data_IF_865480679680
#
_entry.id   IF_865480679680
#
_cell.length_a   1.000
_cell.length_b   1.000
_cell.length_c   1.000
_cell.angle_alpha   90.00
_cell.angle_beta   90.00
_cell.angle_gamma   90.00
#
_symmetry.space_group_name_H-M   'P 1'
#
loop_
_entity.id
_entity.type
_entity.pdbx_description
1 polymer ?
#
# COMPACT_ATOMS: atom_id res chain seq x y z
N UNK A 1 14.74 7.15 24.18
CA UNK A 1 14.73 6.40 23.08
C UNK A 1 14.79 7.28 21.96
N UNK A 2 15.37 7.12 21.44
CA UNK A 2 15.52 7.77 19.74
C UNK A 2 14.37 7.06 19.04
N UNK A 3 13.49 8.56 18.32
CA UNK A 3 11.98 8.47 17.88
C UNK A 3 12.35 7.50 16.33
N UNK A 4 11.88 6.69 15.85
CA UNK A 4 11.65 6.29 14.57
C UNK A 4 11.24 7.30 13.38
N UNK A 5 12.47 6.94 12.40
CA UNK A 5 11.84 8.31 11.69
C UNK A 5 10.86 8.02 10.80
N UNK A 6 9.72 8.28 10.34
CA UNK A 6 8.83 8.13 9.86
C UNK A 6 8.35 9.25 8.42
N UNK A 7 7.47 8.18 7.36
CA UNK A 7 7.02 9.66 6.76
C UNK A 7 6.11 10.68 7.39
N UNK A 8 5.42 11.42 6.55
CA UNK A 8 4.28 12.41 7.12
C UNK A 8 3.27 11.58 7.40
N UNK A 9 2.82 10.79 6.73
CA UNK A 9 1.73 9.33 6.66
C UNK A 9 1.86 8.67 8.36
N UNK A 10 3.05 9.08 8.90
CA UNK A 10 3.38 8.19 9.82
C UNK A 10 4.45 6.67 10.15
N UNK A 11 4.23 6.55 8.78
CA UNK A 11 4.58 4.82 8.12
C UNK A 11 6.54 5.10 8.34
N UNK A 12 7.08 3.49 9.52
CA UNK A 12 8.03 3.61 9.54
C UNK A 12 9.32 4.04 8.43
N UNK A 13 9.99 4.64 8.31
CA UNK A 13 10.92 4.78 6.65
C UNK A 13 11.39 3.74 6.63
N UNK A 14 11.62 2.51 7.52
CA UNK A 14 12.32 1.59 6.80
C UNK A 14 11.47 0.71 5.81
N UNK A 15 10.24 0.77 6.02
CA UNK A 15 9.01 0.40 5.47
C UNK A 15 8.62 0.60 3.65
N UNK A 16 8.81 2.26 3.76
CA UNK A 16 8.97 3.40 2.72
C UNK A 16 9.88 2.74 2.15
N UNK A 17 11.50 2.54 2.46
CA UNK A 17 12.52 2.08 1.78
C UNK A 17 12.25 0.31 1.15
N UNK A 18 12.00 -0.39 1.66
CA UNK A 18 11.93 -1.89 1.52
C UNK A 18 10.60 -1.73 0.44
N UNK A 19 9.76 -1.01 0.70
CA UNK A 19 8.52 -1.31 -0.65
C UNK A 19 9.10 -0.79 -1.89
N UNK A 20 10.03 0.39 -1.78
CA UNK A 20 10.69 1.04 -3.28
C UNK A 20 11.81 0.22 -3.07
N UNK A 21 12.53 -0.44 -2.68
CA UNK A 21 14.05 -1.11 -2.83
C UNK A 21 13.14 -2.90 -3.24
N UNK A 22 12.06 -3.69 -2.94
CA UNK A 22 11.44 -4.62 -3.28
C UNK A 22 10.34 -4.56 -4.19
N UNK A 23 10.33 -3.94 -5.33
CA UNK A 23 9.39 -3.32 -6.17
C UNK A 23 10.19 -4.14 -7.66
N UNK A 24 9.15 -5.12 -8.04
CA UNK A 24 9.30 -5.54 -10.00
C UNK A 24 9.59 -4.81 -10.52
N UNK A 25 8.43 -4.10 -10.79
CA UNK A 25 7.99 -3.06 -11.76
C UNK A 25 8.56 -1.13 -12.00
N UNK A 26 8.30 -1.26 -13.27
CA UNK A 26 9.38 0.16 -13.24
C UNK A 26 9.23 1.03 -13.05
N UNK A 27 9.62 1.99 -12.92
CA UNK A 27 9.25 3.86 -11.83
C UNK A 27 8.05 4.06 -12.80
N UNK A 28 8.29 4.07 -13.96
CA UNK A 28 7.92 4.31 -15.05
C UNK A 28 6.10 4.32 -14.75
N UNK A 29 6.10 3.03 -14.72
CA UNK A 29 4.70 2.54 -14.62
C UNK A 29 3.68 3.16 -13.70
N UNK A 30 4.50 3.84 -11.86
CA UNK A 30 3.94 3.99 -11.72
C UNK A 30 3.43 6.06 -11.60
N UNK A 31 4.49 6.00 -12.40
CA UNK A 31 4.30 8.08 -12.54
C UNK A 31 3.49 7.50 -13.89
N UNK A 32 3.17 7.08 -14.35
CA UNK A 32 1.40 6.97 -15.45
C UNK A 32 0.32 7.35 -14.44
N UNK A 33 0.20 6.75 -13.27
CA UNK A 33 -0.96 6.96 -12.57
C UNK A 33 -0.41 8.61 -11.97
N UNK A 34 0.40 8.83 -12.14
CA UNK A 34 0.95 10.47 -10.85
C UNK A 34 1.45 10.02 -9.72
N UNK A 35 1.83 8.94 -9.40
CA UNK A 35 2.80 8.03 -8.37
C UNK A 35 4.07 8.81 -8.58
N UNK A 36 5.08 9.25 -7.61
CA UNK A 36 6.43 9.15 -7.85
C UNK A 36 6.97 7.88 -7.61
N UNK A 37 6.94 6.76 -7.02
CA UNK A 37 6.84 5.75 -6.56
C UNK A 37 5.78 4.68 -6.01
N UNK A 38 6.85 3.44 -5.73
CA UNK A 38 5.56 2.86 -5.39
C UNK A 38 4.95 2.79 -3.97
N UNK A 39 5.47 3.52 -2.90
CA UNK A 39 5.12 4.04 -1.63
C UNK A 39 4.25 5.02 -2.06
N UNK A 40 4.34 6.06 -3.10
CA UNK A 40 3.19 7.16 -3.51
C UNK A 40 1.64 6.90 -3.94
N UNK A 41 1.90 5.55 -5.07
CA UNK A 41 0.97 4.85 -5.40
C UNK A 41 0.54 4.33 -4.78
N UNK A 42 1.19 3.36 -3.45
CA UNK A 42 -0.17 2.91 -2.29
C UNK A 42 -0.89 4.13 -1.43
N UNK A 43 0.06 5.05 -1.27
CA UNK A 43 -0.97 6.36 -0.46
C UNK A 43 -1.70 6.77 -1.20
N UNK A 44 -1.67 6.83 -2.55
CA UNK A 44 -2.19 7.56 -3.45
C UNK A 44 -3.75 6.30 -3.35
N UNK A 45 -3.43 5.33 -3.50
CA UNK A 45 -4.45 4.61 -3.33
C UNK A 45 -5.60 4.86 -2.03
N UNK A 46 -4.65 4.64 -1.08
CA UNK A 46 -5.76 4.51 0.64
C UNK A 46 -5.89 6.35 0.14
N UNK A 47 -5.49 7.16 -0.12
CA UNK A 47 -6.26 8.30 -0.08
C UNK A 47 -7.50 8.56 -1.40
N UNK A 48 -7.68 7.97 -2.45
CA UNK A 48 -8.60 7.81 -3.18
C UNK A 48 -9.98 7.15 -2.85
N UNK A 49 -9.35 6.01 -2.21
CA UNK A 49 -10.80 4.94 -1.39
C UNK A 49 -11.04 5.38 -0.24
N UNK A 50 -10.41 6.09 0.67
CA UNK A 50 -10.69 6.61 2.04
C UNK A 50 -9.99 5.14 2.79
N UNK A 51 -9.12 4.66 2.59
CA UNK A 51 -8.45 3.41 3.20
C UNK A 51 -7.85 3.89 4.14
N UNK A 52 -7.13 2.83 5.00
CA UNK A 52 -5.95 3.32 5.85
C UNK A 52 -4.81 2.87 5.64
N UNK A 53 -3.67 3.45 5.13
CA UNK A 53 -2.39 3.19 4.74
C UNK A 53 -1.86 2.11 5.20
N UNK A 54 -2.05 2.08 6.17
CA UNK A 54 -1.15 0.84 6.71
C UNK A 54 -1.86 -0.77 6.26
N UNK A 55 -3.33 -0.38 5.79
CA UNK A 55 -4.22 -1.61 5.60
C UNK A 55 -3.79 -1.85 3.96
N UNK A 56 -3.52 -0.54 3.45
CA UNK A 56 -3.19 -0.60 2.06
C UNK A 56 -1.78 -1.44 1.46
N UNK A 57 -0.93 -1.10 3.13
CA UNK A 57 0.58 -1.52 2.73
C UNK A 57 0.35 -2.92 3.02
N UNK A 58 -0.49 -3.44 4.04
CA UNK A 58 -0.51 -4.95 4.40
C UNK A 58 -1.14 -5.57 3.07
N UNK A 59 -1.83 -5.37 2.53
CA UNK A 59 -2.54 -6.09 1.17
C UNK A 59 -1.43 -5.26 0.16
N UNK A 60 -0.76 -4.93 -0.13
CA UNK A 60 0.39 -4.49 -1.05
C UNK A 60 1.31 -6.00 -0.76
N UNK A 61 1.66 -6.05 0.37
CA UNK A 61 2.79 -7.16 1.24
C UNK A 61 2.39 -8.78 0.80
N UNK A 62 0.57 -9.06 0.77
CA UNK A 62 0.36 -10.22 0.92
C UNK A 62 0.04 -10.15 -0.62
N UNK A 63 -0.48 -9.66 -1.73
CA UNK A 63 -0.07 -9.94 -2.65
C UNK A 63 1.13 -10.09 -3.71
N UNK A 64 2.16 -9.09 -2.98
CA UNK A 64 3.73 -9.52 -3.38
C UNK A 64 4.33 -8.48 -4.22
N UNK A 65 5.33 -8.48 -4.22
CA UNK A 65 5.90 -7.12 -5.27
C UNK A 65 6.08 -7.01 -7.05
N UNK A 66 5.18 -8.35 -7.51
CA UNK A 66 4.88 -8.22 -8.96
C UNK A 66 3.69 -6.94 -9.27
N UNK A 67 3.36 -6.60 -8.00
CA UNK A 67 1.74 -5.27 -8.37
C UNK A 67 0.90 -5.47 -9.19
N UNK A 68 -0.09 -7.03 -8.75
CA UNK A 68 -0.89 -6.76 -9.47
C UNK A 68 -1.76 -5.72 -9.16
N UNK A 69 -2.19 -4.72 -10.26
CA UNK A 69 -2.53 -3.09 -9.49
C UNK A 69 -4.22 -3.18 -9.80
N UNK A 70 -4.77 -4.33 -10.87
CA UNK A 70 -6.15 -4.21 -10.63
C UNK A 70 -6.76 -5.01 -9.58
N UNK A 71 -5.68 -5.92 -9.10
CA UNK A 71 -5.69 -7.02 -8.35
C UNK A 71 -5.88 -6.20 -6.61
N UNK A 72 -4.65 -5.24 -6.75
CA UNK A 72 -4.79 -4.80 -5.52
C UNK A 72 -5.88 -3.83 -5.18
N UNK A 73 -6.41 -2.73 -6.41
CA UNK A 73 -7.52 -2.14 -5.99
C UNK A 73 -8.71 -2.88 -6.01
N UNK A 74 -8.87 -3.93 -6.71
CA UNK A 74 -10.04 -4.86 -6.37
C UNK A 74 -10.15 -5.91 -4.93
N UNK A 75 -9.43 -5.47 -4.27
CA UNK A 75 -8.90 -5.91 -2.98
C UNK A 75 -9.06 -4.98 -1.23
N UNK A 76 -8.50 -3.52 -2.25
CA UNK A 76 -9.12 -2.93 -1.41
C UNK A 76 -10.50 -2.37 -1.29
N UNK A 77 -11.20 -2.26 -2.99
CA UNK A 77 -12.59 -1.99 -3.02
C UNK A 77 -13.36 -3.18 -1.89
N UNK A 78 -12.88 -4.52 -2.35
CA UNK A 78 -13.79 -5.13 -1.01
C UNK A 78 -13.62 -5.38 0.42
N UNK A 79 -12.47 -4.96 0.88
CA UNK A 79 -12.23 -4.43 2.36
C UNK A 79 -12.57 -3.37 2.74
N UNK A 80 -12.80 -2.31 1.63
CA UNK A 80 -13.39 -0.98 2.13
C UNK A 80 -15.35 -1.32 1.84
N UNK A 81 -16.26 -2.25 0.97
CA UNK A 81 -17.34 -2.45 1.28
C UNK A 81 -17.61 -3.39 2.61
N UNK A 82 -16.73 -3.58 3.30
CA UNK A 82 -16.90 -4.50 4.48
C UNK A 82 -16.95 -6.09 3.64
N UNK A 83 -16.68 -6.39 2.77
CA UNK A 83 -16.50 -7.95 2.58
C UNK A 83 -14.94 -8.56 2.17
N UNK A 84 -14.16 -7.74 2.69
CA UNK A 84 -13.05 -8.34 2.57
C UNK A 84 -11.94 -7.93 3.60
N UNK A 85 -11.35 -9.30 4.04
CA UNK A 85 -10.25 -9.26 5.27
C UNK A 85 -10.64 -9.17 6.69
N UNK A 86 -11.87 -8.46 7.32
CA UNK A 86 -11.89 -8.27 8.93
C UNK A 86 -12.75 -9.31 9.59
N UNK A 87 -13.63 -10.10 8.38
CA UNK A 87 -15.24 -10.61 9.10
C UNK A 87 -14.74 -11.76 9.42
N UNK A 88 -13.87 -12.57 9.98
CA UNK A 88 -13.66 -13.68 10.01
C UNK A 88 -12.01 -14.72 10.98
N UNK A 89 -11.49 -13.67 11.14
CA UNK A 89 -9.75 -14.02 11.67
C UNK A 89 -9.37 -13.62 13.03
N UNK A 90 -10.12 -12.86 14.32
CA UNK A 90 -10.04 -12.14 15.08
C UNK A 90 -11.40 -12.63 16.10
N UNK A 91 -12.09 -13.16 15.96
CA UNK A 91 -13.01 -13.32 16.87
C UNK A 91 -13.18 -14.54 17.39
#
# INVERSE_FOLDING_TARGET
MPQALTSPEGIPLATVLRLNAERTIDLERYEEDGAFDRYGYLRDLADNHGADLARVIEIADLLGPEEDFDGLVTTIEDAAEGFGFGASIFD
#
